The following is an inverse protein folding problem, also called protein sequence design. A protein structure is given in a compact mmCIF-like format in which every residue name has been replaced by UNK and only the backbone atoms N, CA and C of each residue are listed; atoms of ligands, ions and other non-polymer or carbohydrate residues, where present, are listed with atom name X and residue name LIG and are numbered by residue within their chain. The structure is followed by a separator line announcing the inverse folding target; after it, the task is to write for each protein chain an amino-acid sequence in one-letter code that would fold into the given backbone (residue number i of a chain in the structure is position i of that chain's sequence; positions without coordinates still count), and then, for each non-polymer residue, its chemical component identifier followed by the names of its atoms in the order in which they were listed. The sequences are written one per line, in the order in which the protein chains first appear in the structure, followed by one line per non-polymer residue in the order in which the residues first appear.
data_IF_594741248003
#
_entry.id   IF_594741248003
#
_cell.length_a   1.000
_cell.length_b   1.000
_cell.length_c   1.000
_cell.angle_alpha   90.00
_cell.angle_beta   90.00
_cell.angle_gamma   90.00
#
_symmetry.space_group_name_H-M   'P 1'
#
loop_
_entity.id
_entity.type
_entity.pdbx_description
1 polymer ?
#
# COMPACT_ATOMS: atom_id res chain seq x y z
N UNK A 1 28.83 2.67 -18.44
CA UNK A 1 28.98 4.11 -18.55
C UNK A 1 27.52 3.99 -19.37
N UNK A 2 26.97 4.75 -18.21
CA UNK A 2 25.33 5.03 -18.16
C UNK A 2 25.53 6.91 -18.58
N UNK A 3 24.81 6.81 -19.90
CA UNK A 3 24.31 7.69 -20.33
C UNK A 3 23.30 8.41 -20.01
N UNK A 4 23.44 9.72 -18.58
CA UNK A 4 22.22 10.01 -18.00
C UNK A 4 21.83 10.81 -19.05
N UNK A 5 20.17 11.09 -19.96
CA UNK A 5 19.75 11.85 -20.53
C UNK A 5 19.54 13.35 -19.44
N UNK A 6 20.39 14.12 -20.30
CA UNK A 6 20.50 15.43 -19.19
C UNK A 6 19.00 16.47 -19.97
N UNK A 7 18.86 16.31 -20.55
CA UNK A 7 17.88 16.74 -20.84
C UNK A 7 16.41 16.67 -20.08
N UNK A 8 16.45 18.00 -18.92
CA UNK A 8 14.78 17.68 -18.54
C UNK A 8 13.78 18.18 -19.67
N UNK A 9 12.92 17.26 -19.33
CA UNK A 9 11.30 17.83 -19.82
C UNK A 9 11.38 19.83 -19.57
N UNK A 10 10.82 20.13 -21.02
CA UNK A 10 10.19 21.55 -20.72
C UNK A 10 9.37 22.29 -19.16
N UNK A 11 8.78 21.36 -18.74
CA UNK A 11 7.95 21.65 -17.16
C UNK A 11 8.66 21.95 -15.86
N UNK A 12 10.28 20.41 -16.06
CA UNK A 12 11.39 20.35 -14.68
C UNK A 12 11.84 21.63 -15.34
N UNK A 13 12.14 22.04 -16.66
CA UNK A 13 12.92 23.18 -16.42
C UNK A 13 12.16 24.29 -16.12
N UNK A 14 10.72 24.75 -16.48
CA UNK A 14 10.35 25.80 -15.66
C UNK A 14 10.42 26.07 -14.49
N UNK A 15 10.44 24.77 -13.40
CA UNK A 15 10.36 24.69 -12.01
C UNK A 15 11.69 24.90 -11.61
N UNK A 16 12.68 24.47 -12.00
CA UNK A 16 13.80 25.00 -11.28
C UNK A 16 14.50 26.22 -11.56
N UNK A 17 14.39 27.14 -13.40
CA UNK A 17 14.20 28.21 -13.62
C UNK A 17 13.54 29.31 -12.81
N UNK A 18 12.47 28.89 -12.12
CA UNK A 18 11.11 29.63 -11.28
C UNK A 18 11.69 29.49 -9.82
N UNK A 19 12.73 28.54 -9.36
CA UNK A 19 13.04 28.60 -8.19
C UNK A 19 11.88 28.03 -7.04
N UNK A 20 11.26 26.83 -7.69
CA UNK A 20 9.67 26.30 -7.43
C UNK A 20 9.73 24.86 -7.06
N UNK A 21 10.55 24.16 -7.04
CA UNK A 21 11.52 23.10 -6.79
C UNK A 21 10.56 22.38 -5.88
N UNK A 22 10.76 23.16 -4.51
CA UNK A 22 9.60 22.67 -3.40
C UNK A 22 8.58 22.37 -3.14
N UNK A 23 7.73 22.44 -4.61
CA UNK A 23 6.51 22.22 -4.88
C UNK A 23 6.30 20.92 -5.61
N UNK A 24 7.14 20.26 -5.50
CA UNK A 24 7.73 18.63 -5.84
C UNK A 24 7.57 17.78 -4.55
N UNK A 25 7.90 18.50 -3.48
CA UNK A 25 7.89 17.97 -1.92
C UNK A 25 6.78 18.18 -1.21
N UNK A 26 6.17 17.58 -0.22
CA UNK A 26 5.39 17.12 0.90
C UNK A 26 4.33 16.85 0.27
N UNK A 27 4.44 16.34 -0.66
CA UNK A 27 3.32 15.05 -0.87
C UNK A 27 3.15 13.80 -0.20
N UNK A 28 1.61 13.65 0.43
CA UNK A 28 1.00 12.44 1.17
C UNK A 28 1.14 10.97 0.02
N UNK A 29 1.65 9.97 1.01
CA UNK A 29 1.89 8.52 -0.24
C UNK A 29 1.15 7.81 1.08
N UNK A 30 -0.09 6.75 0.30
CA UNK A 30 -0.41 5.65 0.52
C UNK A 30 -0.07 4.86 0.09
N UNK A 31 -0.57 2.99 0.27
CA UNK A 31 -0.20 1.97 -0.05
C UNK A 31 -1.63 1.38 -0.68
N UNK A 32 -1.97 0.53 -1.41
CA UNK A 32 -3.11 -0.77 -1.15
C UNK A 32 -2.27 -1.70 -1.79
N UNK A 33 -2.43 -2.93 -1.10
CA UNK A 33 -1.80 -4.18 -1.59
C UNK A 33 -2.98 -4.99 -1.35
N UNK A 34 -2.90 -6.12 -2.43
CA UNK A 34 -3.58 -7.04 -2.01
C UNK A 34 -3.20 -8.28 -2.49
N UNK A 35 -3.72 -9.18 -1.60
CA UNK A 35 -2.75 -10.49 -1.40
C UNK A 35 -4.50 -11.99 -1.29
N UNK A 36 -4.33 -12.79 -1.67
CA UNK A 36 -4.90 -14.46 -1.51
C UNK A 36 -4.57 -14.57 -0.13
N UNK A 37 -5.98 -14.99 0.55
CA UNK A 37 -5.36 -15.89 1.45
C UNK A 37 -5.37 -17.33 1.04
N UNK A 38 -4.64 -18.38 1.52
CA UNK A 38 -3.78 -19.43 0.69
C UNK A 38 -4.32 -20.91 2.44
N UNK A 39 -4.34 -21.85 2.00
CA UNK A 39 -4.63 -23.02 3.10
C UNK A 39 -3.54 -23.49 2.84
N UNK A 40 -2.99 -24.57 3.71
CA UNK A 40 -1.63 -25.07 4.51
C UNK A 40 -1.20 -25.74 3.01
N UNK A 41 -2.19 -26.27 1.98
CA UNK A 41 -2.08 -26.71 1.22
C UNK A 41 -1.55 -26.03 -0.66
N UNK A 42 -1.47 -25.03 -0.23
CA UNK A 42 -1.44 -23.52 -0.92
C UNK A 42 -2.48 -23.14 -2.22
N UNK A 43 -3.90 -24.01 -1.83
CA UNK A 43 -5.19 -23.43 -2.65
C UNK A 43 -5.63 -22.29 -2.22
N UNK A 44 -6.41 -21.69 -2.42
CA UNK A 44 -7.15 -20.33 -1.95
C UNK A 44 -7.78 -20.91 -1.30
N UNK A 45 -8.25 -20.01 0.16
CA UNK A 45 -8.95 -20.56 0.97
C UNK A 45 -10.52 -19.98 1.01
N UNK A 46 -11.34 -21.20 1.24
CA UNK A 46 -12.30 -21.18 1.39
C UNK A 46 -13.45 -20.77 2.33
N UNK A 47 -12.31 -20.13 3.33
CA UNK A 47 -12.95 -19.75 5.01
C UNK A 47 -13.58 -18.48 4.50
N UNK A 48 -14.29 -17.89 5.03
CA UNK A 48 -15.05 -16.64 5.44
C UNK A 48 -13.88 -15.84 5.65
N UNK A 49 -14.17 -14.35 5.72
CA UNK A 49 -13.43 -12.80 6.14
C UNK A 49 -13.07 -13.54 7.68
N UNK A 50 -11.81 -13.84 8.42
CA UNK A 50 -11.48 -13.71 9.54
C UNK A 50 -12.69 -13.21 10.38
N UNK A 51 -12.83 -12.97 11.56
CA UNK A 51 -13.99 -12.16 12.32
C UNK A 51 -13.08 -11.39 12.94
N UNK A 52 -11.82 -11.80 13.33
CA UNK A 52 -11.23 -11.22 14.30
C UNK A 52 -10.36 -9.59 13.40
N UNK A 53 -10.45 -9.73 12.09
CA UNK A 53 -9.78 -8.56 11.07
C UNK A 53 -11.21 -7.31 11.11
N UNK A 54 -12.63 -7.70 11.67
CA UNK A 54 -13.89 -6.73 11.75
C UNK A 54 -14.74 -7.10 10.62
N UNK A 55 -15.00 -5.87 10.13
CA UNK A 55 -16.00 -6.14 8.90
C UNK A 55 -15.20 -5.43 7.47
N UNK A 56 -15.09 -5.82 6.45
CA UNK A 56 -14.64 -5.59 5.58
C UNK A 56 -15.17 -4.11 4.39
N UNK A 57 -16.38 -4.28 5.17
CA UNK A 57 -17.22 -3.44 4.59
C UNK A 57 -16.85 -1.66 4.70
N UNK A 58 -16.55 -2.18 6.48
CA UNK A 58 -16.34 -0.55 7.21
C UNK A 58 -14.94 -0.47 7.29
N UNK A 59 -13.95 -1.40 7.50
CA UNK A 59 -12.54 -1.41 8.57
C UNK A 59 -11.74 -1.03 7.62
N UNK A 60 -11.12 0.43 7.76
CA UNK A 60 -10.47 1.16 7.51
C UNK A 60 -9.10 1.04 6.89
N UNK A 61 -8.85 -0.11 7.59
CA UNK A 61 -6.94 -1.06 6.96
C UNK A 61 -7.11 -2.00 6.22
N UNK A 62 -8.16 -2.82 6.27
CA UNK A 62 -8.37 -3.60 5.73
C UNK A 62 -9.28 -4.24 5.17
N UNK A 63 -9.81 -4.95 4.02
CA UNK A 63 -11.07 -5.03 3.34
C UNK A 63 -10.62 -6.04 2.70
N UNK A 64 -11.81 -6.81 1.88
CA UNK A 64 -11.50 -7.33 0.46
C UNK A 64 -11.38 -6.61 -0.43
N UNK A 65 -11.24 -6.94 -1.86
CA UNK A 65 -11.23 -6.92 -2.89
C UNK A 65 -12.23 -7.70 -3.67
N UNK A 66 -11.74 -7.92 -4.94
CA UNK A 66 -13.14 -9.03 -5.53
C UNK A 66 -13.83 -10.12 -4.94
N UNK A 67 -12.79 -11.08 -4.20
CA UNK A 67 -13.16 -12.05 -3.37
C UNK A 67 -12.66 -11.78 -2.38
N UNK A 68 -13.81 -12.81 -1.19
CA UNK A 68 -14.40 -13.12 0.33
C UNK A 68 -12.27 -13.19 0.41
N UNK A 69 -11.47 -14.53 -0.54
CA UNK A 69 -10.21 -14.37 -0.08
C UNK A 69 -9.49 -13.27 -0.58
N UNK A 70 -9.51 -12.47 -1.22
CA UNK A 70 -8.69 -11.26 -1.45
C UNK A 70 -8.56 -9.99 -0.43
N UNK A 71 -7.64 -10.32 0.39
CA UNK A 71 -7.78 -9.40 1.46
C UNK A 71 -6.46 -8.47 0.42
N UNK A 72 -7.35 -7.17 1.05
CA UNK A 72 -6.41 -5.64 0.62
C UNK A 72 -6.15 -4.57 1.73
N UNK A 73 -4.52 -4.73 1.91
CA UNK A 73 -4.28 -3.75 2.90
C UNK A 73 -4.27 -2.11 2.58
N UNK A 74 -5.15 -1.31 2.79
CA UNK A 74 -5.41 0.18 2.82
C UNK A 74 -4.30 0.77 3.81
N UNK A 75 -3.29 1.64 3.67
CA UNK A 75 -2.44 2.55 4.63
C UNK A 75 -3.20 4.12 4.42
N UNK A 76 -3.12 4.73 5.82
CA UNK A 76 -3.28 5.90 5.54
C UNK A 76 -2.46 6.86 5.10
N UNK A 77 -2.60 8.21 4.64
CA UNK A 77 -1.73 8.81 3.69
C UNK A 77 -0.58 9.15 4.70
N UNK A 78 0.38 8.90 4.59
CA UNK A 78 1.52 9.97 5.51
C UNK A 78 2.80 10.36 4.58
N UNK A 79 3.65 11.87 5.17
CA UNK A 79 3.93 12.24 4.85
C UNK A 79 5.78 11.69 4.43
N UNK A 80 6.23 11.01 5.52
CA UNK A 80 7.23 10.20 5.05
C UNK A 80 6.78 8.60 4.84
N UNK A 81 7.70 8.13 3.59
CA UNK A 81 8.09 6.88 3.33
C UNK A 81 8.24 5.84 3.99
N UNK A 82 8.89 5.78 5.14
CA UNK A 82 9.05 4.95 6.46
C UNK A 82 8.11 4.74 7.03
N UNK A 83 7.20 5.74 6.99
CA UNK A 83 5.59 5.77 8.07
C UNK A 83 4.96 4.86 7.64
N UNK A 84 4.54 4.92 5.91
CA UNK A 84 3.83 4.10 5.02
C UNK A 84 3.99 2.59 5.07
N UNK A 85 5.71 2.36 4.98
CA UNK A 85 5.82 1.05 5.63
C UNK A 85 5.84 0.64 6.54
N UNK A 86 5.84 1.12 7.47
CA UNK A 86 6.00 0.67 8.61
C UNK A 86 4.49 0.08 9.73
N UNK A 87 3.98 1.29 9.06
CA UNK A 87 2.18 0.87 8.57
C UNK A 87 1.76 -0.39 8.38
N UNK A 88 2.34 -0.42 7.15
CA UNK A 88 2.31 -1.34 6.06
C UNK A 88 2.18 -3.43 7.02
N UNK A 89 3.56 -2.93 7.19
CA UNK A 89 4.75 -3.84 8.01
C UNK A 89 3.47 -4.88 9.18
N UNK A 90 2.63 -3.36 10.72
CA UNK A 90 2.36 -3.68 10.78
C UNK A 90 1.02 -4.41 10.72
N UNK A 91 -0.14 -3.42 9.76
CA UNK A 91 -1.21 -4.25 9.56
C UNK A 91 -1.52 -5.88 9.18
N UNK A 92 0.31 -5.75 8.00
CA UNK A 92 0.38 -7.49 7.52
C UNK A 92 0.89 -8.14 8.73
N UNK A 93 1.40 -7.94 9.47
CA UNK A 93 2.24 -8.91 10.77
C UNK A 93 0.58 -9.29 11.60
N UNK A 94 -0.24 -8.06 12.19
CA UNK A 94 -1.65 -8.04 12.65
C UNK A 94 -2.63 -9.52 12.34
N UNK A 95 -2.64 -9.01 10.54
CA UNK A 95 -3.35 -10.03 9.81
C UNK A 95 -2.59 -11.47 9.85
N UNK A 96 -1.63 -11.91 9.85
CA UNK A 96 -1.04 -12.84 10.02
C UNK A 96 -1.41 -13.95 11.16
N UNK A 97 -1.41 -13.30 12.33
CA UNK A 97 -1.32 -14.08 13.55
C UNK A 97 -3.12 -14.22 13.73
N UNK A 98 -4.33 -13.48 13.14
CA UNK A 98 -5.29 -14.03 12.90
C UNK A 98 -5.78 -14.38 11.78
N UNK A 99 -5.35 -14.90 10.89
CA UNK A 99 -5.66 -15.98 9.82
C UNK A 99 -6.00 -17.31 10.55
N UNK A 100 -7.25 -17.37 10.76
CA UNK A 100 -7.65 -18.36 11.51
C UNK A 100 -7.16 -20.12 10.35
N UNK A 101 -5.92 -20.44 10.31
CA UNK A 101 -5.56 -21.18 9.88
C UNK A 101 -4.16 -22.29 10.33
#
# INVERSE_FOLDING_TARGET
MTILNTQHSPRLSYLLDQNKQQLLVGGLKGIEKESLRISKEGMISQTSHPYALGSALTHPYITTDYSEALLEFITPPFAEITETLGFMHTVHQYVYDHLDD
#
